data_IF_974915513151
#
_entry.id   IF_974915513151
#
_cell.length_a   1.000
_cell.length_b   1.000
_cell.length_c   1.000
_cell.angle_alpha   90.00
_cell.angle_beta   90.00
_cell.angle_gamma   90.00
#
_symmetry.space_group_name_H-M   'P 1'
#
loop_
_entity.id
_entity.type
_entity.pdbx_description
1 polymer ?
#
# COMPACT_ATOMS: atom_id res chain seq x y z
N UNK A 1 -29.97 -1.02 -14.34
CA UNK A 1 -29.63 -0.16 -13.42
C UNK A 1 -29.17 -0.72 -12.55
N UNK A 2 -28.18 -0.49 -11.77
CA UNK A 2 -27.36 -1.02 -10.83
C UNK A 2 -27.58 -0.23 -9.50
N UNK A 3 -28.20 -1.03 -8.53
CA UNK A 3 -28.76 -0.47 -7.10
C UNK A 3 -27.44 -0.12 -6.44
N UNK A 4 -27.53 1.12 -6.25
CA UNK A 4 -26.81 2.12 -5.76
C UNK A 4 -26.79 1.66 -3.89
N UNK A 5 -26.36 0.65 -3.78
CA UNK A 5 -26.42 0.32 -2.15
C UNK A 5 -25.96 1.69 -1.34
N UNK A 6 -26.59 1.76 -1.01
CA UNK A 6 -26.72 3.47 0.16
C UNK A 6 -25.56 3.13 1.11
N UNK A 7 -24.73 4.02 0.82
CA UNK A 7 -23.70 4.22 1.15
C UNK A 7 -23.77 4.77 2.52
N UNK A 8 -24.11 4.16 4.03
CA UNK A 8 -24.25 4.29 5.29
C UNK A 8 -23.14 5.25 5.89
N UNK A 9 -22.00 5.16 5.71
CA UNK A 9 -21.15 6.00 6.19
C UNK A 9 -19.59 6.00 5.28
N UNK A 10 -19.47 7.61 5.15
CA UNK A 10 -18.02 7.37 4.57
C UNK A 10 -17.00 8.49 5.40
N UNK A 11 -16.13 7.25 5.95
CA UNK A 11 -14.79 7.92 6.48
C UNK A 11 -13.63 8.42 5.59
N UNK A 12 -13.14 9.92 5.93
CA UNK A 12 -12.51 10.65 5.13
C UNK A 12 -11.53 10.98 6.51
N UNK A 13 -10.30 10.79 6.00
CA UNK A 13 -9.06 10.39 6.79
C UNK A 13 -7.91 12.06 5.90
N UNK A 14 -7.50 12.89 6.86
CA UNK A 14 -6.81 13.74 6.89
C UNK A 14 -6.02 14.40 7.52
N UNK A 15 -5.11 15.36 7.31
CA UNK A 15 -4.56 16.07 8.03
C UNK A 15 -5.67 17.96 8.31
N UNK A 16 -5.36 18.09 9.48
CA UNK A 16 -6.07 19.39 9.37
C UNK A 16 -6.69 20.25 8.71
N UNK A 17 -5.56 20.76 7.71
CA UNK A 17 -5.73 22.15 6.89
C UNK A 17 -6.21 21.37 5.71
N UNK A 18 -6.07 19.72 5.57
CA UNK A 18 -6.61 19.28 4.12
C UNK A 18 -8.44 19.21 4.79
N UNK A 19 -8.67 18.29 5.71
CA UNK A 19 -10.22 18.44 6.40
C UNK A 19 -10.86 19.69 6.74
N UNK A 20 -10.56 20.81 6.75
CA UNK A 20 -11.02 21.99 6.67
C UNK A 20 -11.26 22.44 5.32
N UNK A 21 -10.71 22.09 4.07
CA UNK A 21 -11.00 22.14 2.88
C UNK A 21 -11.78 21.12 2.37
N UNK A 22 -11.84 20.23 3.10
CA UNK A 22 -12.76 19.33 2.59
C UNK A 22 -14.33 19.87 2.49
N UNK A 23 -14.49 19.92 4.31
CA UNK A 23 -15.53 20.76 4.57
C UNK A 23 -16.41 22.01 4.77
N UNK A 24 -15.12 22.58 4.09
CA UNK A 24 -15.57 24.43 2.79
C UNK A 24 -16.30 23.49 1.67
N UNK A 25 -15.34 22.28 1.17
CA UNK A 25 -16.02 22.21 -0.23
C UNK A 25 -17.26 21.56 0.21
N UNK A 26 -17.80 20.55 1.07
CA UNK A 26 -18.95 20.17 1.60
C UNK A 26 -19.97 21.12 1.28
N UNK A 27 -19.93 22.30 2.29
CA UNK A 27 -20.35 23.66 2.55
C UNK A 27 -20.80 24.02 1.30
N UNK A 28 -20.18 24.13 0.41
CA UNK A 28 -20.26 25.23 -0.80
C UNK A 28 -21.25 23.75 -1.60
N UNK A 29 -21.11 22.72 -1.40
CA UNK A 29 -21.68 21.76 -2.71
C UNK A 29 -23.27 21.35 -2.33
N UNK A 30 -23.01 21.27 -0.65
CA UNK A 30 -24.56 20.97 -0.36
C UNK A 30 -25.24 21.75 0.96
N UNK A 31 -24.78 23.01 0.71
CA UNK A 31 -25.09 24.18 1.67
C UNK A 31 -24.61 23.78 2.90
N UNK A 32 -24.53 25.07 3.75
CA UNK A 32 -24.14 24.70 5.58
C UNK A 32 -25.07 24.28 6.04
N UNK A 33 -24.77 23.25 7.01
CA UNK A 33 -24.99 22.23 8.06
C UNK A 33 -26.26 21.38 7.11
N UNK A 34 -26.02 20.96 5.67
CA UNK A 34 -26.45 19.68 5.22
C UNK A 34 -25.34 18.80 4.33
N UNK A 35 -25.19 17.68 5.53
CA UNK A 35 -24.57 16.82 5.15
C UNK A 35 -25.65 15.93 3.91
N UNK A 36 -24.90 15.12 3.06
CA UNK A 36 -25.64 13.95 2.48
C UNK A 36 -26.21 13.22 3.28
N UNK A 37 -27.24 12.58 2.33
CA UNK A 37 -27.87 11.17 3.05
C UNK A 37 -26.88 10.21 3.20
N UNK A 38 -25.50 10.63 3.67
CA UNK A 38 -24.64 9.72 4.17
C UNK A 38 -24.10 9.88 5.15
N UNK A 39 -24.00 9.47 6.31
CA UNK A 39 -22.87 10.06 7.49
C UNK A 39 -21.36 9.95 6.67
N UNK A 40 -21.19 11.34 6.89
CA UNK A 40 -19.62 11.65 6.64
C UNK A 40 -19.29 11.99 7.75
N UNK A 41 -17.78 11.10 8.28
CA UNK A 41 -16.89 11.41 9.42
C UNK A 41 -15.45 11.98 8.61
N UNK A 42 -15.37 13.43 9.43
CA UNK A 42 -13.55 13.45 9.22
C UNK A 42 -12.91 13.74 10.13
N UNK A 43 -11.68 12.53 9.85
CA UNK A 43 -11.03 11.80 10.98
C UNK A 43 -9.57 12.58 10.17
N UNK A 44 -9.48 13.23 11.32
CA UNK A 44 -7.95 13.59 11.65
C UNK A 44 -6.54 12.38 11.49
N UNK A 45 -6.16 12.96 10.80
CA UNK A 45 -4.29 12.02 10.22
C UNK A 45 -3.33 12.26 10.84
N UNK A 46 -2.14 11.97 11.80
CA UNK A 46 -1.48 12.28 11.91
C UNK A 46 -0.65 10.95 11.16
N UNK A 47 0.86 11.30 11.07
CA UNK A 47 2.17 10.75 11.15
C UNK A 47 2.03 9.48 12.44
N UNK A 48 2.00 8.32 11.84
CA UNK A 48 2.18 6.99 12.73
C UNK A 48 1.02 6.00 12.00
N UNK A 49 0.59 5.22 12.67
CA UNK A 49 -0.62 3.77 12.79
C UNK A 49 -1.81 4.60 12.32
N UNK A 50 -2.17 4.25 11.40
CA UNK A 50 -3.89 5.15 10.56
C UNK A 50 -4.35 3.82 11.52
N UNK A 51 -4.38 2.64 10.72
CA UNK A 51 -5.07 2.06 11.38
C UNK A 51 -4.65 0.47 11.38
N UNK A 52 -4.53 -0.55 12.49
CA UNK A 52 -4.24 -2.02 12.45
C UNK A 52 -5.23 -3.07 12.84
N UNK A 53 -4.98 -3.81 12.36
CA UNK A 53 -5.75 -5.16 12.94
C UNK A 53 -4.89 -6.50 12.91
N UNK A 54 -5.75 -7.68 13.10
CA UNK A 54 -4.96 -8.80 13.04
C UNK A 54 -3.94 -9.25 11.69
N UNK A 55 -4.43 -8.66 10.52
CA UNK A 55 -3.82 -9.18 9.15
C UNK A 55 -3.01 -7.81 9.03
N UNK A 56 -3.21 -6.83 8.94
CA UNK A 56 -2.36 -5.73 8.38
C UNK A 56 -2.09 -4.45 9.79
N UNK A 57 -0.92 -3.70 9.23
CA UNK A 57 -0.69 -2.31 9.39
C UNK A 57 -1.15 -1.57 8.45
N UNK A 58 -1.40 -0.08 8.52
CA UNK A 58 -1.60 0.68 7.59
C UNK A 58 -1.07 2.17 8.44
N UNK A 59 0.32 2.54 7.76
CA UNK A 59 0.65 3.55 8.43
C UNK A 59 1.38 4.76 7.44
N UNK A 60 0.58 6.17 8.24
CA UNK A 60 0.88 6.95 7.31
C UNK A 60 2.36 7.83 7.42
N UNK A 61 3.14 8.77 6.78
CA UNK A 61 4.63 9.24 7.14
C UNK A 61 4.45 10.39 6.44
N UNK A 62 4.91 11.25 7.14
CA UNK A 62 5.13 12.75 6.27
C UNK A 62 5.48 12.99 4.99
N UNK A 63 5.11 13.74 4.06
CA UNK A 63 5.53 14.05 2.94
C UNK A 63 5.80 14.92 2.39
N UNK A 64 7.34 15.87 2.08
CA UNK A 64 7.06 16.90 1.71
C UNK A 64 6.75 17.28 0.14
N UNK A 65 5.81 18.40 0.15
CA UNK A 65 5.03 18.95 -0.85
C UNK A 65 4.69 20.38 -0.64
N UNK A 66 4.00 21.15 -1.54
CA UNK A 66 3.62 22.53 -2.06
C UNK A 66 3.22 22.64 -0.66
N UNK A 67 1.89 21.58 0.08
CA UNK A 67 0.84 22.24 1.06
C UNK A 67 1.39 21.32 2.58
N UNK A 68 0.80 22.13 3.69
CA UNK A 68 0.88 21.11 5.17
C UNK A 68 0.03 19.73 4.72
N UNK A 69 0.51 18.74 5.49
CA UNK A 69 -0.26 17.52 6.12
C UNK A 69 -0.28 16.68 4.64
N UNK A 70 0.93 17.07 4.06
CA UNK A 70 1.20 15.34 2.89
C UNK A 70 1.58 14.31 3.49
N UNK A 71 0.82 13.10 3.13
CA UNK A 71 1.12 11.55 3.48
C UNK A 71 1.43 11.17 2.45
N UNK A 72 2.66 10.16 2.92
CA UNK A 72 2.58 8.74 2.29
C UNK A 72 2.25 8.03 2.84
N UNK A 73 2.29 6.31 2.55
CA UNK A 73 1.05 5.14 3.29
C UNK A 73 2.51 3.86 3.10
N UNK A 74 1.68 3.12 4.39
CA UNK A 74 2.49 2.11 4.12
C UNK A 74 1.75 1.40 5.10
N UNK A 75 1.58 -0.37 3.43
CA UNK A 75 0.25 -1.10 4.05
C UNK A 75 1.52 -2.25 4.19
N UNK A 76 1.25 -2.77 5.80
CA UNK A 76 2.23 -3.97 5.69
C UNK A 76 1.41 -5.84 6.38
N UNK A 77 1.11 -6.31 5.78
CA UNK A 77 0.52 -7.22 6.12
C UNK A 77 1.76 -8.11 7.84
N UNK A 78 0.74 -8.83 8.62
CA UNK A 78 1.29 -9.21 9.70
C UNK A 78 2.33 -10.24 9.72
N UNK A 79 3.32 -10.53 9.78
CA UNK A 79 4.21 -11.66 9.88
C UNK A 79 2.83 -13.10 10.42
N UNK A 80 3.54 -14.13 9.40
CA UNK A 80 2.13 -15.01 9.66
C UNK A 80 3.37 -16.19 9.76
N UNK A 81 2.69 -17.34 10.36
CA UNK A 81 3.41 -19.01 10.12
C UNK A 81 2.88 -19.90 9.47
N UNK A 82 3.30 -20.33 8.09
CA UNK A 82 2.32 -21.30 7.39
C UNK A 82 2.28 -22.67 7.82
N UNK A 83 0.64 -22.98 7.98
CA UNK A 83 0.57 -24.09 8.36
C UNK A 83 1.29 -25.12 7.60
N UNK A 84 1.56 -26.38 8.20
CA UNK A 84 2.52 -27.16 7.80
C UNK A 84 1.20 -28.57 7.54
N UNK A 85 0.38 -28.83 6.30
CA UNK A 85 -0.94 -29.73 6.57
C UNK A 85 -0.16 -31.37 6.35
N UNK A 86 0.70 -31.44 5.61
CA UNK A 86 1.42 -32.64 5.62
C UNK A 86 1.90 -33.13 7.00
N UNK A 87 2.69 -32.39 7.98
CA UNK A 87 2.98 -32.51 9.21
C UNK A 87 1.43 -32.91 10.21
N UNK A 88 0.67 -31.91 9.85
CA UNK A 88 -0.75 -31.95 10.76
C UNK A 88 -1.38 -33.47 10.07
N UNK A 89 -1.53 -33.52 9.22
CA UNK A 89 -1.58 -35.11 8.70
C UNK A 89 -0.97 -36.47 9.45
N UNK A 90 -0.25 -36.19 9.57
CA UNK A 90 0.97 -37.46 10.32
C UNK A 90 1.36 -37.44 11.51
N UNK A 91 0.68 -36.51 12.60
CA UNK A 91 -0.25 -36.26 13.72
C UNK A 91 -1.29 -36.79 13.54
N UNK A 92 -1.89 -37.12 12.75
CA UNK A 92 -3.56 -37.19 12.84
C UNK A 92 -4.51 -36.34 12.98
N UNK A 93 -4.33 -34.73 12.69
CA UNK A 93 -5.14 -33.97 13.17
C UNK A 93 -5.98 -33.61 11.87
N UNK A 94 -7.54 -33.96 11.70
CA UNK A 94 -8.36 -33.90 11.27
C UNK A 94 -8.18 -32.37 10.48
N UNK A 95 -8.66 -32.07 9.23
CA UNK A 95 -9.51 -31.05 8.60
C UNK A 95 -10.60 -30.40 9.66
N UNK A 96 -10.44 -29.23 10.55
CA UNK A 96 -11.16 -28.56 11.28
C UNK A 96 -11.16 -27.46 12.08
N UNK A 97 -11.89 -27.52 13.27
CA UNK A 97 -11.56 -26.44 13.89
C UNK A 97 -9.82 -26.49 14.83
N UNK A 98 -9.81 -27.37 14.98
CA UNK A 98 -8.43 -27.76 15.45
C UNK A 98 -7.19 -27.84 15.03
N UNK A 99 -7.29 -27.27 13.65
CA UNK A 99 -5.79 -26.99 13.10
C UNK A 99 -6.22 -24.84 12.74
N UNK A 100 -7.55 -24.73 12.99
CA UNK A 100 -7.77 -23.07 13.43
C UNK A 100 -7.34 -22.61 14.41
N UNK A 101 -7.67 -23.89 15.41
CA UNK A 101 -6.85 -23.20 16.74
C UNK A 101 -5.28 -23.53 17.05
N UNK A 102 -4.64 -24.20 16.01
CA UNK A 102 -3.03 -23.96 16.03
C UNK A 102 -2.48 -23.03 15.67
N UNK A 103 -3.49 -22.79 13.95
CA UNK A 103 -2.67 -21.60 13.75
C UNK A 103 -3.02 -20.32 14.42
N UNK A 104 -3.90 -20.32 15.25
CA UNK A 104 -3.72 -19.12 16.45
C UNK A 104 -2.91 -18.83 17.64
N UNK A 105 -2.06 -20.10 17.65
CA UNK A 105 -1.10 -20.22 18.63
C UNK A 105 -1.94 -20.67 20.35
N UNK A 106 -2.82 -21.59 19.63
CA UNK A 106 -3.29 -22.48 20.55
C UNK A 106 -3.16 -23.88 20.50
N UNK A 107 -2.72 -24.34 21.86
CA UNK A 107 -2.07 -26.08 21.50
C UNK A 107 -3.37 -26.86 21.29
N UNK A 108 -3.66 -28.01 21.09
CA UNK A 108 -5.14 -28.54 21.12
C UNK A 108 -4.56 -30.10 21.84
N UNK A 109 -5.79 -31.00 22.42
CA UNK A 109 -5.94 -32.14 22.60
C UNK A 109 -6.39 -32.90 21.99
N UNK A 110 -5.75 -33.71 21.28
CA UNK A 110 -6.32 -34.96 20.56
C UNK A 110 -7.30 -36.55 21.10
N UNK A 111 -7.92 -36.84 20.30
CA UNK A 111 -8.89 -38.05 20.95
C UNK A 111 -8.08 -38.63 21.99
N UNK A 112 -6.47 -39.37 21.35
CA UNK A 112 -5.67 -40.78 22.24
C UNK A 112 -4.96 -39.71 23.33
N UNK A 113 -5.48 -38.38 23.58
CA UNK A 113 -5.21 -37.65 25.07
C UNK A 113 -3.62 -36.90 24.53
N UNK A 114 -3.24 -36.91 23.76
CA UNK A 114 -1.72 -36.48 23.02
C UNK A 114 -1.80 -34.66 22.97
N UNK A 115 -1.14 -34.12 23.14
CA UNK A 115 -1.47 -31.96 23.49
C UNK A 115 -0.22 -32.13 22.13
N UNK A 116 -1.12 -31.53 21.08
CA UNK A 116 -0.19 -30.99 20.42
C UNK A 116 0.17 -29.52 19.99
N UNK A 117 1.45 -28.87 20.42
CA UNK A 117 1.70 -27.38 20.04
C UNK A 117 1.79 -27.16 18.66
N UNK A 118 1.46 -25.43 18.62
CA UNK A 118 1.50 -25.21 17.73
C UNK A 118 2.48 -24.86 16.68
N UNK A 119 3.72 -25.36 17.16
CA UNK A 119 5.16 -25.16 16.86
C UNK A 119 5.28 -26.29 15.80
N UNK A 120 4.98 -27.87 15.97
CA UNK A 120 4.78 -29.30 15.88
C UNK A 120 3.95 -28.67 14.14
N UNK A 121 2.88 -28.19 13.88
CA UNK A 121 2.58 -27.67 12.38
C UNK A 121 2.46 -26.45 12.01
N UNK A 122 3.07 -25.54 12.68
CA UNK A 122 3.82 -24.45 11.88
C UNK A 122 5.28 -24.27 11.86
N UNK A 123 5.15 -23.66 10.66
CA UNK A 123 6.54 -23.33 9.84
C UNK A 123 7.10 -21.86 10.56
N UNK A 124 8.35 -22.08 10.23
CA UNK A 124 8.99 -20.22 10.30
C UNK A 124 8.08 -19.43 9.89
N UNK A 125 8.03 -18.62 10.67
CA UNK A 125 7.08 -17.17 10.29
C UNK A 125 8.25 -16.49 9.63
N UNK A 126 7.19 -16.02 8.42
CA UNK A 126 7.37 -15.09 7.43
C UNK A 126 6.69 -13.79 7.57
N UNK A 127 7.35 -12.51 6.90
CA UNK A 127 6.84 -11.49 6.90
C UNK A 127 6.03 -11.12 5.97
N UNK A 128 4.52 -10.51 5.94
CA UNK A 128 4.09 -10.72 5.35
C UNK A 128 4.51 -9.20 3.57
N UNK A 129 3.05 -8.97 2.59
CA UNK A 129 3.68 -8.11 1.86
C UNK A 129 3.78 -6.66 2.54
N UNK A 130 4.60 -5.86 1.88
CA UNK A 130 4.70 -4.00 2.19
C UNK A 130 4.81 -3.63 0.95
N UNK A 131 4.13 -2.65 0.79
CA UNK A 131 3.44 -1.63 -0.22
C UNK A 131 3.76 -0.76 0.46
N UNK A 132 4.57 0.66 -0.10
CA UNK A 132 4.37 1.89 0.01
C UNK A 132 3.88 2.40 -1.07
N UNK A 133 2.91 3.84 -1.20
CA UNK A 133 2.32 4.46 -2.06
C UNK A 133 2.38 5.82 -1.43
N UNK A 134 3.12 6.57 -2.58
CA UNK A 134 3.39 8.05 -1.76
C UNK A 134 3.03 8.99 -3.42
N UNK A 135 2.48 9.72 -3.04
CA UNK A 135 1.82 10.61 -4.12
C UNK A 135 3.10 11.89 -4.40
N UNK A 136 2.88 12.71 -4.65
CA UNK A 136 3.29 13.91 -4.90
C UNK A 136 4.54 14.34 -3.82
N UNK A 137 5.57 14.68 -4.37
CA UNK A 137 6.94 14.65 -3.33
C UNK A 137 7.96 15.69 -3.79
N UNK A 138 8.36 16.52 -3.10
CA UNK A 138 9.31 17.26 -3.42
C UNK A 138 10.91 16.81 -3.48
N UNK A 139 11.12 15.71 -2.74
CA UNK A 139 12.35 15.06 -2.72
C UNK A 139 12.38 13.89 -1.57
N UNK A 140 13.06 12.46 -2.07
CA UNK A 140 13.00 11.18 -1.57
C UNK A 140 14.07 11.24 -0.32
N UNK A 141 14.92 12.19 0.07
CA UNK A 141 15.77 12.00 1.13
C UNK A 141 15.18 11.30 2.50
N UNK A 142 13.84 11.80 2.99
CA UNK A 142 13.40 11.36 4.42
C UNK A 142 12.57 9.76 4.53
N UNK A 143 12.23 9.63 2.91
CA UNK A 143 11.54 8.64 2.58
C UNK A 143 12.39 7.08 2.75
N UNK A 144 13.30 6.97 2.72
CA UNK A 144 14.76 5.53 2.82
C UNK A 144 13.57 4.63 4.01
N UNK A 145 13.65 4.94 5.04
CA UNK A 145 13.35 4.21 6.06
C UNK A 145 12.05 3.77 6.12
N UNK A 146 10.67 4.73 5.38
CA UNK A 146 9.37 4.41 5.28
C UNK A 146 9.46 2.95 4.15
N UNK A 147 10.34 3.78 3.10
CA UNK A 147 9.85 2.50 1.98
C UNK A 147 11.31 1.11 2.26
N UNK A 148 11.40 1.02 3.23
CA UNK A 148 12.50 -0.02 3.25
C UNK A 148 12.39 -1.37 2.99
N UNK A 149 12.99 -2.07 2.11
CA UNK A 149 12.59 -3.51 2.05
C UNK A 149 10.87 -3.72 1.36
N UNK A 150 10.16 -2.71 0.47
CA UNK A 150 9.03 -2.95 0.13
C UNK A 150 9.38 -3.64 -1.04
N UNK A 151 7.97 -4.49 -0.92
CA UNK A 151 7.31 -5.43 -2.15
C UNK A 151 7.19 -4.72 -3.16
N UNK A 152 6.39 -3.48 -2.98
CA UNK A 152 6.08 -2.57 -4.18
C UNK A 152 6.08 -1.25 -3.51
N UNK A 153 6.77 -0.19 -4.08
CA UNK A 153 6.52 0.95 -4.28
C UNK A 153 6.03 1.76 -5.05
N UNK A 154 5.08 2.32 -5.10
CA UNK A 154 4.74 3.54 -6.25
C UNK A 154 4.68 4.48 -5.81
N UNK A 155 5.50 5.58 -6.74
CA UNK A 155 5.98 7.23 -6.55
C UNK A 155 5.84 7.68 -7.96
N UNK A 156 5.19 9.35 -7.12
CA UNK A 156 5.28 10.11 -8.84
C UNK A 156 6.86 9.91 -9.18
N UNK A 157 6.59 10.44 -10.99
CA UNK A 157 8.05 10.62 -11.71
C UNK A 157 7.60 11.50 -12.65
N UNK A 158 7.44 12.47 -11.88
CA UNK A 158 7.05 13.78 -13.11
C UNK A 158 7.85 14.40 -14.05
N UNK A 159 9.32 14.29 -13.86
CA UNK A 159 9.87 15.24 -14.76
C UNK A 159 11.25 13.45 -14.80
N UNK A 160 11.53 13.66 -16.03
CA UNK A 160 13.25 13.67 -16.16
C UNK A 160 14.98 14.15 -15.61
N UNK A 161 15.25 13.81 -15.27
CA UNK A 161 16.32 14.11 -14.64
C UNK A 161 17.14 15.45 -15.05
N UNK A 162 16.99 15.47 -16.81
CA UNK A 162 17.69 16.78 -17.35
C UNK A 162 16.62 18.32 -17.26
N UNK A 163 15.78 17.87 -16.76
CA UNK A 163 14.94 19.34 -15.85
C UNK A 163 14.71 19.23 -14.18
N UNK A 164 15.63 18.66 -13.56
CA UNK A 164 15.50 18.31 -11.78
C UNK A 164 15.31 19.80 -11.56
N UNK A 165 16.01 20.77 -11.86
CA UNK A 165 15.59 21.97 -11.73
C UNK A 165 14.19 22.06 -11.39
N UNK A 166 13.92 22.17 -12.78
CA UNK A 166 12.37 22.50 -12.93
C UNK A 166 11.49 21.83 -12.21
N UNK A 167 11.82 20.16 -11.71
CA UNK A 167 10.78 19.67 -11.19
C UNK A 167 11.13 20.49 -9.23
N UNK A 168 12.41 20.48 -9.24
CA UNK A 168 12.66 21.22 -7.95
C UNK A 168 11.85 22.66 -7.51
N UNK A 169 11.70 23.17 -8.32
CA UNK A 169 10.55 24.10 -8.76
C UNK A 169 9.53 24.07 -8.82
N UNK A 170 9.07 23.24 -9.00
CA UNK A 170 7.58 22.77 -9.15
C UNK A 170 7.04 21.48 -7.76
N UNK A 171 8.14 21.19 -6.90
CA UNK A 171 7.77 20.33 -5.68
C UNK A 171 7.79 18.96 -6.00
N UNK A 172 8.43 18.44 -6.98
CA UNK A 172 8.38 17.10 -7.80
C UNK A 172 9.67 16.88 -7.94
N UNK A 173 9.79 15.15 -8.28
CA UNK A 173 10.82 14.33 -8.20
C UNK A 173 11.14 14.04 -9.58
N UNK A 174 12.54 13.67 -10.12
CA UNK A 174 12.68 12.92 -11.39
C UNK A 174 12.70 11.31 -11.14
N UNK A 175 12.39 10.67 -12.47
CA UNK A 175 12.62 9.12 -12.38
C UNK A 175 13.97 8.64 -12.12
N UNK A 176 14.82 9.46 -12.53
CA UNK A 176 15.66 8.84 -11.94
C UNK A 176 15.95 8.94 -10.09
N UNK A 177 15.49 10.09 -9.51
CA UNK A 177 15.22 9.87 -8.05
C UNK A 177 14.71 9.51 -7.35
N UNK A 178 13.41 8.78 -8.10
CA UNK A 178 12.68 7.66 -7.85
C UNK A 178 13.16 6.42 -7.84
N UNK A 179 14.23 6.10 -8.65
CA UNK A 179 14.62 4.73 -9.12
C UNK A 179 15.78 4.33 -7.91
N UNK A 180 16.85 5.98 -7.84
CA UNK A 180 17.68 5.60 -7.02
C UNK A 180 16.90 5.29 -5.19
N UNK A 181 15.96 5.86 -4.90
CA UNK A 181 15.65 5.60 -3.98
C UNK A 181 15.26 3.99 -3.48
N UNK A 182 14.05 3.70 -4.42
CA UNK A 182 13.79 2.58 -4.72
C UNK A 182 14.89 1.10 -4.48
N UNK A 183 16.18 1.36 -5.60
CA UNK A 183 16.99 0.96 -5.74
C UNK A 183 18.15 1.07 -4.19
N UNK A 184 18.30 2.10 -3.14
CA UNK A 184 18.88 2.21 -2.22
C UNK A 184 18.11 1.42 -1.06
N UNK A 185 17.25 1.60 -0.90
CA UNK A 185 16.45 1.19 -0.20
C UNK A 185 15.71 -0.44 -0.07
N UNK A 186 16.15 -1.04 -1.33
CA UNK A 186 16.11 -2.51 -1.28
C UNK A 186 14.75 -2.80 -1.60
N UNK A 187 13.99 -2.19 -2.49
CA UNK A 187 12.63 -2.22 -3.19
C UNK A 187 12.71 -3.31 -3.72
N UNK A 188 11.33 -4.00 -4.24
CA UNK A 188 11.59 -4.98 -4.88
C UNK A 188 10.69 -4.99 -6.58
N UNK A 189 10.29 -3.66 -6.55
CA UNK A 189 9.33 -3.25 -7.80
C UNK A 189 8.92 -2.31 -7.27
N UNK A 190 9.25 -0.78 -8.56
CA UNK A 190 8.98 0.22 -8.51
C UNK A 190 7.92 0.16 -9.52
N UNK A 191 6.88 0.91 -9.14
CA UNK A 191 5.72 1.80 -10.27
C UNK A 191 6.13 2.90 -9.95
N UNK A 192 5.85 3.58 -11.30
CA UNK A 192 5.70 5.49 -11.54
C UNK A 192 4.69 5.64 -11.96
N UNK A 193 4.20 7.15 -11.11
CA UNK A 193 2.83 7.37 -11.59
C UNK A 193 3.02 9.00 -12.11
N UNK A 194 2.38 9.42 -12.02
CA UNK A 194 2.16 10.93 -12.10
C UNK A 194 3.38 11.82 -13.09
N UNK A 195 3.38 10.95 -14.01
CA UNK A 195 4.37 11.69 -15.51
C UNK A 195 3.76 12.56 -16.55
N UNK A 196 4.52 13.30 -16.54
CA UNK A 196 4.66 14.56 -16.88
C UNK A 196 4.11 14.35 -18.62
N UNK A 197 3.41 15.40 -19.40
CA UNK A 197 2.82 14.84 -20.62
C UNK A 197 4.22 15.46 -21.83
N UNK A 198 4.64 16.56 -20.75
CA UNK A 198 6.26 17.07 -21.46
C UNK A 198 6.74 15.43 -22.09
N UNK A 199 7.32 14.57 -21.85
CA UNK A 199 7.34 13.24 -21.84
C UNK A 199 7.14 12.20 -22.86
N UNK A 200 7.34 11.27 -23.41
CA UNK A 200 7.46 10.29 -23.93
C UNK A 200 7.22 9.37 -22.94
N UNK A 201 6.35 8.65 -22.89
CA UNK A 201 6.55 7.39 -21.21
C UNK A 201 7.45 6.76 -21.25
N UNK A 202 7.91 6.36 -22.50
CA UNK A 202 9.15 5.26 -22.29
C UNK A 202 10.57 5.76 -22.37
N UNK A 203 10.54 7.04 -22.13
CA UNK A 203 11.89 8.16 -22.12
C UNK A 203 11.87 8.08 -20.50
N UNK A 204 10.64 8.54 -19.85
CA UNK A 204 10.94 8.26 -18.09
C UNK A 204 10.95 6.22 -17.90
N UNK A 205 10.31 5.93 -18.40
CA UNK A 205 11.15 4.15 -18.22
C UNK A 205 12.23 4.16 -18.49
N UNK A 206 12.84 4.37 -19.45
CA UNK A 206 14.10 4.24 -19.56
C UNK A 206 15.19 4.92 -18.86
N UNK A 207 14.82 6.05 -18.29
CA UNK A 207 15.99 6.67 -17.38
C UNK A 207 15.79 6.07 -16.16
N UNK A 208 14.98 5.80 -15.41
CA UNK A 208 14.23 4.60 -14.24
C UNK A 208 14.59 3.43 -14.35
N UNK A 209 14.85 2.72 -15.44
CA UNK A 209 15.16 1.28 -15.35
C UNK A 209 16.46 1.30 -15.81
N UNK A 210 17.43 2.14 -15.68
CA UNK A 210 18.62 2.53 -16.00
C UNK A 210 19.42 2.39 -15.06
N UNK A 211 18.92 2.66 -13.91
CA UNK A 211 19.33 2.42 -12.49
C UNK A 211 18.75 1.39 -11.80
N UNK A 212 16.93 0.84 -11.86
CA UNK A 212 16.26 0.24 -11.12
C UNK A 212 15.44 -0.89 -12.36
N UNK A 213 15.83 -1.81 -12.80
CA UNK A 213 15.51 -2.31 -13.83
C UNK A 213 13.92 -3.22 -13.59
N UNK A 214 13.60 -3.33 -12.41
CA UNK A 214 12.49 -3.75 -11.72
C UNK A 214 11.40 -3.16 -11.79
N UNK A 215 11.31 -1.78 -13.02
CA UNK A 215 10.14 -0.10 -12.67
C UNK A 215 9.06 -0.26 -14.09
N UNK A 216 8.01 -0.89 -13.48
CA UNK A 216 7.31 0.15 -14.55
C UNK A 216 6.43 1.48 -14.03
N UNK A 217 5.48 1.82 -15.33
CA UNK A 217 4.90 2.89 -14.86
C UNK A 217 2.99 2.75 -15.78
N UNK A 218 2.91 2.85 -13.96
CA UNK A 218 1.19 2.62 -14.15
C UNK A 218 -0.03 3.28 -14.97
N UNK A 219 -0.74 2.88 -15.61
CA UNK A 219 -1.72 3.45 -16.58
C UNK A 219 -3.00 3.49 -15.61
N UNK A 220 -3.90 4.08 -16.30
CA UNK A 220 -4.91 4.65 -15.33
C UNK A 220 -6.18 2.85 -15.41
N UNK A 221 -6.86 2.74 -14.35
CA UNK A 221 -7.21 1.32 -13.90
C UNK A 221 -6.54 -0.19 -14.11
N UNK A 222 -5.54 -0.16 -13.91
CA UNK A 222 -4.30 -1.40 -13.92
C UNK A 222 -4.61 -2.15 -12.15
N UNK A 223 -4.49 -2.96 -12.50
CA UNK A 223 -4.30 -3.61 -11.17
C UNK A 223 -3.22 -4.08 -10.96
N UNK A 224 -2.17 -4.09 -9.93
CA UNK A 224 -1.13 -4.65 -9.30
C UNK A 224 -1.68 -5.82 -8.47
N UNK A 225 -1.14 -6.98 -8.76
CA UNK A 225 -1.03 -7.94 -7.79
C UNK A 225 -0.11 -7.98 -6.77
N UNK A 226 0.27 -8.09 -5.97
CA UNK A 226 1.49 -8.01 -4.96
C UNK A 226 1.31 -9.50 -4.45
N UNK A 227 2.52 -10.36 -4.86
CA UNK A 227 2.83 -11.10 -3.51
C UNK A 227 4.25 -11.36 -3.32
N UNK A 228 4.63 -11.84 -1.94
CA UNK A 228 5.57 -11.94 -1.54
C UNK A 228 6.95 -12.52 -2.62
N UNK A 229 7.89 -12.18 -2.83
CA UNK A 229 8.80 -12.52 -3.40
C UNK A 229 8.53 -13.18 -5.09
N UNK A 230 7.36 -12.40 -5.68
CA UNK A 230 6.92 -12.79 -6.85
C UNK A 230 7.23 -10.94 -7.32
N UNK A 231 7.71 -11.07 -8.84
CA UNK A 231 7.07 -10.08 -9.80
C UNK A 231 5.71 -9.27 -9.33
N UNK A 232 5.36 -8.27 -9.58
CA UNK A 232 3.83 -7.97 -9.33
C UNK A 232 2.68 -8.49 -11.11
N UNK A 233 1.78 -8.85 -10.40
CA UNK A 233 1.17 -9.67 -12.33
C UNK A 233 0.53 -8.05 -11.89
N UNK A 234 0.27 -7.58 -13.24
CA UNK A 234 -0.38 -6.57 -13.65
C UNK A 234 -1.61 -7.08 -14.39
N UNK A 235 -2.71 -6.31 -14.34
CA UNK A 235 -4.21 -6.79 -15.38
C UNK A 235 -4.79 -5.37 -15.56
N UNK A 236 -5.24 -5.17 -16.82
CA UNK A 236 -5.79 -3.93 -17.47
C UNK A 236 -7.63 -4.48 -16.68
N UNK A 237 -8.02 -3.77 -15.90
CA UNK A 237 -9.25 -3.70 -15.16
C UNK A 237 -10.77 -4.23 -16.79
N UNK A 238 -10.23 -2.96 -17.35
CA UNK A 238 -11.32 -2.85 -18.68
C UNK A 238 -11.11 -4.00 -19.47
N UNK A 239 -10.40 -4.53 -19.18
CA UNK A 239 -10.77 -5.90 -19.96
C UNK A 239 -11.54 -7.37 -19.66
N UNK A 240 -11.69 -7.03 -18.54
CA UNK A 240 -13.30 -7.78 -17.73
C UNK A 240 -14.23 -7.16 -17.43
N UNK A 241 -14.65 -5.91 -18.02
CA UNK A 241 -15.78 -5.43 -18.64
C UNK A 241 -16.48 -5.71 -19.73
N UNK A 242 -16.31 -6.99 -20.61
CA UNK A 242 -17.11 -6.75 -21.73
C UNK A 242 -17.57 -8.05 -21.84
#
# INVERSE_FOLDING_TARGET
MGRWEALEELNIYGGPATLTRVQLLMEVVFGPNQIPNVGVALNRMEAGVVFADRHFTLTAFPVQHRGPDCFGFTFEEKERRPFLAEKAAALGIPPGPERRDLTQGKAITLADGRVVQPDEVLGEAQRGVKLCFIGDVSHTGPLHKAVEGADLLAIEATYLDVDKDLAKQHGHITALAAARLARNAGVKHLVLHHVSRRYHVQTILDEAQAIFPATTIANDLELYQVRKEQPPVMRDVRQGLT
#
